data_IF_512094505154
#
_entry.id   IF_512094505154
#
_cell.length_a   1.000
_cell.length_b   1.000
_cell.length_c   1.000
_cell.angle_alpha   90.00
_cell.angle_beta   90.00
_cell.angle_gamma   90.00
#
_symmetry.space_group_name_H-M   'P 1'
#
loop_
_entity.id
_entity.type
_entity.pdbx_description
1 polymer ?
#
# COMPACT_ATOMS: atom_id res chain seq x y z
N UNK A 1 60.07 2.02 19.51
CA UNK A 1 59.57 1.23 18.42
C UNK A 1 57.64 0.79 18.46
N UNK A 2 57.52 0.98 19.46
CA UNK A 2 56.00 1.01 19.45
C UNK A 2 55.19 1.91 18.92
N UNK A 3 55.75 3.13 19.08
CA UNK A 3 54.92 4.73 18.96
C UNK A 3 54.71 4.56 17.67
N UNK A 4 55.53 4.34 16.89
CA UNK A 4 56.02 4.78 15.22
C UNK A 4 54.82 3.36 14.42
N UNK A 5 54.43 2.46 15.09
CA UNK A 5 53.90 1.11 14.32
C UNK A 5 52.25 1.78 14.58
N UNK A 6 52.00 2.40 15.87
CA UNK A 6 50.72 3.09 16.36
C UNK A 6 50.38 4.30 14.74
N UNK A 7 51.36 4.93 14.69
CA UNK A 7 51.08 6.10 14.27
C UNK A 7 50.90 6.00 12.26
N UNK A 8 51.40 4.75 12.25
CA UNK A 8 51.23 4.08 10.65
C UNK A 8 50.05 3.52 10.41
N UNK A 9 49.12 2.71 11.35
CA UNK A 9 48.09 2.20 11.76
C UNK A 9 46.78 3.10 11.61
N UNK A 10 47.51 4.10 12.08
CA UNK A 10 46.11 5.51 12.15
C UNK A 10 46.08 5.99 10.72
N UNK A 11 46.98 6.39 9.91
CA UNK A 11 47.30 6.92 8.71
C UNK A 11 46.51 6.28 7.57
N UNK A 12 47.06 4.52 7.62
CA UNK A 12 46.52 3.14 7.01
C UNK A 12 44.74 3.47 7.13
N UNK A 13 44.32 3.49 8.30
CA UNK A 13 42.81 3.53 8.79
C UNK A 13 42.35 4.82 8.50
N UNK A 14 42.74 6.62 8.45
CA UNK A 14 42.23 7.38 8.02
C UNK A 14 42.44 7.47 6.56
N UNK A 15 43.56 7.07 5.86
CA UNK A 15 43.66 6.56 4.38
C UNK A 15 41.77 5.62 3.56
N UNK A 16 41.87 4.39 4.41
CA UNK A 16 40.71 3.55 4.32
C UNK A 16 39.64 4.02 4.26
N UNK A 17 39.14 4.74 5.51
CA UNK A 17 37.96 5.57 5.82
C UNK A 17 37.93 6.27 4.27
N UNK A 18 38.75 7.49 4.24
CA UNK A 18 38.75 8.52 3.32
C UNK A 18 37.77 7.56 1.65
N UNK A 19 39.49 6.32 1.35
CA UNK A 19 38.75 5.67 0.70
C UNK A 19 37.16 4.98 0.61
N UNK A 20 36.93 4.50 1.57
CA UNK A 20 35.58 4.28 1.53
C UNK A 20 34.29 5.14 1.27
N UNK A 21 34.45 6.57 1.73
CA UNK A 21 33.99 7.55 1.36
C UNK A 21 33.98 7.96 -0.22
N UNK A 22 34.80 8.40 -0.99
CA UNK A 22 34.86 8.69 -1.93
C UNK A 22 34.75 7.52 -3.36
N UNK A 23 35.20 6.72 -2.58
CA UNK A 23 35.01 5.39 -3.97
C UNK A 23 34.19 4.09 -3.78
N UNK A 24 34.23 3.82 -2.26
CA UNK A 24 32.90 2.77 -1.95
C UNK A 24 31.37 3.35 -2.05
N UNK A 25 31.02 4.33 -0.95
CA UNK A 25 29.76 4.74 -0.87
C UNK A 25 28.95 5.42 -2.50
N UNK A 26 30.08 6.03 -3.08
CA UNK A 26 29.02 6.87 -4.60
C UNK A 26 28.75 5.28 -5.45
N UNK A 27 29.43 4.34 -5.20
CA UNK A 27 29.62 3.44 -6.04
C UNK A 27 28.30 2.64 -5.58
N UNK A 28 27.55 2.44 -4.31
CA UNK A 28 26.55 1.81 -4.00
C UNK A 28 25.44 2.45 -3.97
N UNK A 29 25.83 4.15 -3.52
CA UNK A 29 24.85 4.60 -4.23
C UNK A 29 24.55 4.74 -5.29
N UNK A 30 25.28 4.56 -6.54
CA UNK A 30 24.65 4.80 -7.93
C UNK A 30 24.19 3.26 -8.20
N UNK A 31 23.91 2.11 -7.84
CA UNK A 31 23.40 0.92 -7.73
C UNK A 31 22.29 1.00 -7.01
N UNK A 32 21.92 1.36 -5.69
CA UNK A 32 20.72 2.34 -5.43
C UNK A 32 19.88 2.53 -6.00
N UNK A 33 20.30 3.82 -6.70
CA UNK A 33 19.39 4.74 -7.92
C UNK A 33 19.12 3.75 -8.53
N UNK A 34 20.23 2.90 -9.72
CA UNK A 34 19.86 2.59 -10.83
C UNK A 34 18.60 1.40 -10.25
N UNK A 35 18.48 0.75 -9.09
CA UNK A 35 17.65 -0.57 -8.59
C UNK A 35 16.46 0.54 -8.40
N UNK A 36 16.16 1.75 -7.65
CA UNK A 36 14.97 2.65 -7.44
C UNK A 36 14.34 3.44 -8.57
N UNK A 37 15.53 3.39 -10.11
CA UNK A 37 14.45 3.62 -11.29
C UNK A 37 14.10 2.52 -11.86
N UNK A 38 14.15 1.72 -11.54
CA UNK A 38 14.17 0.17 -12.00
C UNK A 38 12.56 -0.06 -11.62
N UNK A 39 12.20 0.41 -10.21
CA UNK A 39 11.20 0.21 -9.71
C UNK A 39 10.11 1.84 -10.40
N UNK A 40 10.57 2.38 -10.34
CA UNK A 40 9.72 3.93 -11.22
C UNK A 40 9.36 3.46 -12.17
N UNK A 41 10.12 2.81 -13.16
CA UNK A 41 9.73 2.33 -14.17
C UNK A 41 8.73 1.25 -14.12
N UNK A 42 8.60 0.21 -13.55
CA UNK A 42 7.82 -1.01 -13.41
C UNK A 42 6.47 0.00 -13.20
N UNK A 43 6.52 1.05 -12.16
CA UNK A 43 5.38 1.45 -11.60
C UNK A 43 4.54 2.12 -12.97
N UNK A 44 5.29 2.17 -14.06
CA UNK A 44 4.56 3.23 -15.34
C UNK A 44 5.27 4.84 -14.94
N UNK A 45 5.99 5.21 -14.36
CA UNK A 45 6.82 6.33 -14.16
C UNK A 45 8.11 6.22 -15.41
N UNK A 46 7.71 7.31 -16.65
CA UNK A 46 8.42 7.35 -17.42
C UNK A 46 8.54 8.60 -17.12
N UNK A 47 10.11 9.21 -17.30
CA UNK A 47 10.40 10.44 -17.71
C UNK A 47 9.95 11.11 -18.73
N UNK A 48 9.88 11.01 -20.12
CA UNK A 48 9.18 11.18 -20.97
C UNK A 48 7.85 11.72 -21.06
N UNK A 49 6.77 11.26 -20.48
CA UNK A 49 5.77 10.96 -20.56
C UNK A 49 5.09 11.94 -20.30
N UNK A 50 5.38 13.63 -20.30
CA UNK A 50 3.84 14.64 -20.01
C UNK A 50 3.69 15.05 -20.84
N UNK A 51 3.46 14.60 -22.07
CA UNK A 51 2.88 14.65 -23.39
C UNK A 51 2.20 13.83 -24.64
N UNK A 52 2.48 12.64 -24.61
CA UNK A 52 1.77 11.80 -25.16
C UNK A 52 1.14 10.50 -24.53
N UNK A 53 -0.72 10.49 -24.65
CA UNK A 53 -1.22 9.85 -24.36
C UNK A 53 -0.84 8.21 -23.99
N UNK A 54 0.65 7.50 -24.53
CA UNK A 54 0.28 6.33 -24.82
C UNK A 54 1.97 5.56 -24.01
N UNK A 55 1.83 5.48 -22.92
CA UNK A 55 2.84 4.61 -22.33
C UNK A 55 1.87 3.66 -22.00
N UNK A 56 3.04 2.58 -22.41
CA UNK A 56 2.84 0.95 -22.20
C UNK A 56 1.86 0.14 -20.87
N UNK A 57 2.22 1.22 -19.66
CA UNK A 57 1.96 0.29 -18.92
C UNK A 57 0.53 0.23 -18.23
N UNK A 58 -0.57 -0.26 -18.69
CA UNK A 58 -1.40 -0.64 -18.34
C UNK A 58 -1.77 -2.52 -18.27
N UNK A 59 -2.31 -2.54 -16.90
CA UNK A 59 -2.18 -4.12 -16.53
C UNK A 59 -3.85 -3.93 -16.30
N UNK A 60 -4.15 -5.53 -16.78
CA UNK A 60 -5.80 -5.68 -16.58
C UNK A 60 -5.45 -7.07 -15.65
N UNK A 61 -5.91 -7.01 -14.27
CA UNK A 61 -6.00 -8.39 -13.25
C UNK A 61 -7.36 -8.67 -13.66
N UNK A 62 -7.36 -10.26 -13.48
CA UNK A 62 -8.55 -11.24 -13.11
C UNK A 62 -8.73 -10.60 -11.15
N UNK A 63 -10.19 -10.61 -10.80
CA UNK A 63 -10.40 -10.54 -9.76
C UNK A 63 -11.20 -12.24 -9.62
N UNK A 64 -11.09 -12.93 -9.76
CA UNK A 64 -11.31 -14.29 -9.45
C UNK A 64 -10.46 -15.52 -8.77
N UNK A 65 -10.46 -16.22 -7.34
CA UNK A 65 -10.01 -16.97 -7.31
C UNK A 65 -10.55 -18.97 -7.82
N UNK A 66 -9.87 -19.74 -7.95
CA UNK A 66 -10.45 -20.81 -8.42
C UNK A 66 -11.25 -21.69 -7.59
N UNK A 67 -10.80 -21.28 -5.95
CA UNK A 67 -11.22 -21.81 -4.73
C UNK A 67 -12.65 -20.79 -3.83
N UNK A 68 -12.67 -20.00 -4.75
CA UNK A 68 -13.86 -18.78 -4.06
C UNK A 68 -14.76 -18.07 -5.25
N UNK A 69 -16.01 -18.54 -5.19
CA UNK A 69 -16.51 -18.11 -6.67
C UNK A 69 -17.79 -16.99 -5.90
N UNK A 70 -17.35 -16.38 -4.72
CA UNK A 70 -18.00 -15.54 -4.18
C UNK A 70 -17.80 -13.81 -4.91
N UNK A 71 -16.35 -13.96 -5.37
CA UNK A 71 -16.45 -12.88 -5.63
C UNK A 71 -15.76 -12.84 -7.18
N UNK A 72 -15.97 -12.01 -8.43
CA UNK A 72 -15.39 -12.43 -9.67
C UNK A 72 -15.18 -11.18 -10.34
N UNK A 73 -14.69 -11.21 -11.66
CA UNK A 73 -14.29 -9.91 -12.10
C UNK A 73 -13.11 -9.68 -12.94
N UNK A 74 -12.84 -8.40 -13.30
CA UNK A 74 -10.92 -7.67 -13.24
C UNK A 74 -10.96 -6.23 -13.55
N UNK A 75 -10.22 -5.92 -13.11
CA UNK A 75 -9.59 -4.11 -12.56
C UNK A 75 -8.72 -3.70 -13.80
N UNK A 76 -8.90 -2.88 -14.65
CA UNK A 76 -8.09 -2.40 -15.46
C UNK A 76 -6.70 -1.04 -14.65
N UNK A 77 -5.52 -1.88 -14.43
CA UNK A 77 -4.77 -0.59 -13.61
C UNK A 77 -3.78 0.31 -14.57
N UNK A 78 -3.80 1.57 -14.88
CA UNK A 78 -2.61 2.35 -15.27
C UNK A 78 -1.76 3.13 -14.08
N UNK A 79 -0.76 2.86 -14.05
CA UNK A 79 0.38 3.29 -13.24
C UNK A 79 -0.69 3.54 -11.88
N UNK A 80 -0.70 4.47 -11.31
CA UNK A 80 -1.49 4.60 -9.95
C UNK A 80 -3.01 4.87 -10.32
N UNK A 81 -3.54 4.66 -11.46
CA UNK A 81 -4.92 4.88 -11.28
C UNK A 81 -5.70 3.53 -11.40
N UNK A 82 -6.94 3.35 -11.12
CA UNK A 82 -7.77 2.24 -11.75
C UNK A 82 -8.34 2.82 -12.51
N UNK A 83 -8.40 2.30 -14.22
CA UNK A 83 -9.46 3.05 -15.32
C UNK A 83 -10.53 2.14 -15.31
N UNK A 84 -10.40 1.11 -15.03
CA UNK A 84 -11.85 0.11 -15.62
C UNK A 84 -11.82 -0.63 -13.99
N UNK A 85 -13.00 -1.06 -13.72
CA UNK A 85 -12.93 -2.68 -13.07
C UNK A 85 -14.58 -3.03 -13.43
N UNK A 86 -15.00 -4.37 -13.15
CA UNK A 86 -15.77 -5.20 -13.03
C UNK A 86 -16.03 -6.19 -12.27
N UNK A 87 -16.95 -5.75 -11.19
CA UNK A 87 -16.92 -6.79 -9.50
C UNK A 87 -18.26 -7.20 -9.66
N UNK A 88 -18.09 -8.84 -9.63
CA UNK A 88 -19.55 -9.66 -9.62
C UNK A 88 -19.22 -9.98 -8.41
N UNK A 89 -20.40 -9.99 -7.20
CA UNK A 89 -20.51 -10.49 -6.29
C UNK A 89 -21.52 -11.41 -5.81
N UNK A 90 -21.12 -12.61 -5.39
CA UNK A 90 -22.19 -13.67 -5.10
C UNK A 90 -22.09 -14.66 -3.87
N UNK A 91 -22.73 -13.55 -2.75
CA UNK A 91 -22.57 -14.03 -1.20
C UNK A 91 -23.17 -15.41 -0.97
N UNK A 92 -22.90 -16.33 -0.21
CA UNK A 92 -23.75 -17.51 0.39
C UNK A 92 -24.75 -16.92 0.74
N UNK A 93 -25.86 -17.58 0.25
CA UNK A 93 -27.68 -17.80 0.74
C UNK A 93 -27.88 -17.11 1.92
N UNK A 94 -26.90 -17.87 3.55
CA UNK A 94 -27.34 -17.06 4.78
C UNK A 94 -27.45 -15.48 4.40
N UNK A 95 -26.56 -14.79 3.81
CA UNK A 95 -26.69 -13.62 4.01
C UNK A 95 -27.66 -12.68 3.21
N UNK A 96 -28.71 -13.76 2.31
CA UNK A 96 -29.73 -13.50 1.72
C UNK A 96 -29.75 -11.78 1.05
N UNK A 97 -28.16 -12.13 0.45
CA UNK A 97 -27.84 -10.71 -0.40
C UNK A 97 -28.37 -11.44 -1.86
N UNK A 98 -29.16 -10.63 -2.78
CA UNK A 98 -28.87 -11.38 -4.20
C UNK A 98 -27.12 -10.68 -4.91
N UNK A 99 -26.95 -11.49 -6.03
CA UNK A 99 -25.77 -11.20 -6.45
C UNK A 99 -26.07 -9.73 -6.80
N UNK A 100 -24.53 -8.99 -6.87
CA UNK A 100 -24.59 -8.18 -7.20
C UNK A 100 -23.38 -7.78 -8.37
N UNK A 101 -23.76 -7.18 -9.68
CA UNK A 101 -22.80 -6.63 -10.73
C UNK A 101 -22.50 -5.39 -10.30
N UNK A 102 -21.90 -5.06 -10.49
CA UNK A 102 -21.25 -3.60 -10.35
C UNK A 102 -19.93 -3.11 -11.07
N UNK A 103 -19.99 -1.90 -11.48
CA UNK A 103 -18.63 -1.62 -12.30
C UNK A 103 -18.19 -0.40 -12.41
N UNK A 104 -16.79 0.26 -12.69
CA UNK A 104 -16.26 1.31 -12.62
C UNK A 104 -16.65 2.15 -14.42
N UNK A 105 -17.36 3.25 -14.17
CA UNK A 105 -17.48 3.09 -15.70
C UNK A 105 -16.38 3.91 -16.30
N UNK A 106 -16.02 3.50 -17.93
CA UNK A 106 -14.78 3.93 -18.64
C UNK A 106 -14.51 5.52 -18.76
N UNK A 107 -16.00 6.20 -18.02
CA UNK A 107 -16.18 8.14 -18.47
C UNK A 107 -15.72 8.63 -17.87
N UNK A 108 -16.04 7.85 -16.19
CA UNK A 108 -15.62 8.81 -14.84
C UNK A 108 -14.26 9.04 -14.47
N UNK A 109 -14.07 9.89 -13.55
CA UNK A 109 -12.84 9.90 -12.98
C UNK A 109 -11.68 8.78 -12.71
N UNK A 110 -10.85 8.10 -13.15
CA UNK A 110 -10.49 6.69 -12.62
C UNK A 110 -10.02 6.90 -10.74
N UNK A 111 -10.28 5.84 -10.29
CA UNK A 111 -10.02 5.53 -8.69
C UNK A 111 -8.23 5.89 -8.60
N UNK A 112 -7.80 6.66 -7.91
CA UNK A 112 -6.43 7.21 -7.08
C UNK A 112 -5.92 5.94 -6.71
N UNK A 113 -5.14 5.12 -6.68
CA UNK A 113 -4.18 4.30 -5.90
C UNK A 113 -3.19 4.89 -5.06
N UNK A 114 -4.01 5.41 -4.02
CA UNK A 114 -2.62 6.62 -3.21
C UNK A 114 -1.79 5.82 -2.67
N UNK A 115 -1.87 4.31 -2.34
CA UNK A 115 -0.64 3.96 -2.23
C UNK A 115 0.68 3.62 -3.15
N UNK A 116 0.17 3.57 -4.19
CA UNK A 116 1.10 3.41 -5.43
C UNK A 116 1.46 4.91 -5.55
N UNK A 117 1.16 6.36 -5.59
CA UNK A 117 1.11 7.40 -5.32
C UNK A 117 2.29 7.29 -4.33
N UNK A 118 2.06 7.33 -3.31
CA UNK A 118 3.14 7.44 -1.85
C UNK A 118 4.10 6.69 -2.38
N UNK A 119 4.55 5.51 -2.81
CA UNK A 119 5.49 4.76 -3.09
C UNK A 119 5.92 5.32 -3.76
N UNK A 120 5.64 6.34 -5.28
CA UNK A 120 6.33 6.60 -6.38
C UNK A 120 7.13 7.83 -6.08
N UNK A 121 6.14 8.74 -4.98
CA UNK A 121 6.67 9.86 -4.33
C UNK A 121 7.93 9.85 -3.48
N UNK A 122 8.06 8.43 -2.65
CA UNK A 122 9.26 8.17 -1.76
C UNK A 122 10.14 8.01 -2.76
N UNK A 123 10.43 7.12 -3.78
CA UNK A 123 10.80 6.65 -4.45
C UNK A 123 12.06 7.75 -4.97
N UNK A 124 11.03 8.60 -5.59
CA UNK A 124 11.87 10.20 -6.00
C UNK A 124 12.51 10.76 -4.95
N UNK A 125 11.74 10.98 -3.75
CA UNK A 125 12.91 11.24 -2.59
C UNK A 125 13.92 10.89 -2.22
N UNK A 126 14.11 9.29 -2.56
CA UNK A 126 15.53 8.46 -2.28
C UNK A 126 16.24 9.03 -3.49
N UNK A 127 15.63 9.19 -5.14
CA UNK A 127 16.76 9.62 -5.94
C UNK A 127 17.23 10.95 -5.84
N UNK A 128 16.38 11.93 -5.44
CA UNK A 128 16.85 12.97 -5.17
C UNK A 128 17.95 13.24 -3.83
N UNK A 129 17.68 12.57 -2.51
CA UNK A 129 18.28 12.85 -1.54
C UNK A 129 19.80 12.34 -2.33
N UNK A 130 19.92 10.79 -2.66
CA UNK A 130 21.15 10.61 -3.55
C UNK A 130 21.75 11.46 -4.42
N UNK A 131 21.42 11.95 -5.02
CA UNK A 131 21.89 12.84 -6.46
C UNK A 131 22.30 14.42 -5.50
N UNK A 132 21.49 14.45 -4.17
CA UNK A 132 22.43 15.64 -3.28
C UNK A 132 23.45 15.12 -2.50
N UNK A 133 23.56 14.69 -2.87
CA UNK A 133 25.43 13.71 -2.23
C UNK A 133 26.55 14.90 -2.24
N UNK A 134 26.81 15.24 -1.74
CA UNK A 134 28.14 15.88 -2.25
C UNK A 134 29.11 15.47 -2.54
N UNK A 135 30.01 15.83 -3.78
CA UNK A 135 30.88 15.08 -4.41
C UNK A 135 32.83 14.41 -2.94
N UNK A 136 32.53 15.24 -1.96
CA UNK A 136 33.52 14.85 -1.01
C UNK A 136 32.86 14.91 0.77
N UNK A 137 32.30 13.74 1.20
CA UNK A 137 31.95 13.89 2.00
C UNK A 137 32.51 13.61 3.78
N UNK A 138 31.74 13.95 4.42
CA UNK A 138 32.40 13.85 5.83
C UNK A 138 31.91 12.30 6.30
N UNK A 139 32.83 12.05 7.35
CA UNK A 139 32.30 10.52 7.96
C UNK A 139 30.44 11.01 8.51
N UNK A 140 30.10 12.31 9.15
CA UNK A 140 29.18 12.78 9.82
C UNK A 140 27.85 12.73 8.61
N UNK A 141 28.04 13.50 7.44
CA UNK A 141 27.40 13.90 6.59
C UNK A 141 26.79 12.27 5.71
N UNK A 142 27.81 11.63 5.77
CA UNK A 142 27.56 10.24 4.75
C UNK A 142 26.43 9.77 6.60
N UNK A 143 26.52 9.88 7.34
CA UNK A 143 25.87 8.99 8.59
C UNK A 143 25.19 9.15 8.56
N UNK A 144 24.49 10.57 8.52
CA UNK A 144 22.79 11.07 8.40
C UNK A 144 22.35 10.95 7.26
N UNK A 145 22.92 11.17 6.01
CA UNK A 145 22.39 10.75 5.16
C UNK A 145 21.81 9.49 4.52
N UNK A 146 22.54 8.43 4.76
CA UNK A 146 22.52 7.03 5.09
C UNK A 146 21.44 6.74 6.22
N UNK A 147 21.13 7.74 7.00
CA UNK A 147 20.23 7.14 7.98
C UNK A 147 18.58 7.84 7.22
N UNK A 148 18.95 8.89 6.60
CA UNK A 148 17.34 9.33 5.90
C UNK A 148 17.32 8.56 4.75
N UNK A 149 18.19 8.24 4.30
CA UNK A 149 18.10 6.86 3.09
C UNK A 149 16.86 5.60 3.60
N UNK A 150 17.72 5.22 4.26
CA UNK A 150 17.38 3.83 5.46
C UNK A 150 15.62 4.19 5.91
N UNK A 151 15.08 5.11 6.26
CA UNK A 151 14.18 5.99 6.73
C UNK A 151 13.19 5.74 5.20
N UNK A 152 13.54 6.53 4.56
CA UNK A 152 12.76 6.46 3.32
C UNK A 152 12.53 5.45 2.71
N UNK A 153 13.70 4.31 2.37
CA UNK A 153 13.67 3.26 2.07
C UNK A 153 12.18 2.14 3.06
N UNK A 154 12.51 2.41 3.88
CA UNK A 154 11.61 1.67 5.01
C UNK A 154 10.19 2.35 5.24
N UNK A 155 9.69 3.78 4.59
CA UNK A 155 8.63 4.05 4.29
C UNK A 155 8.32 3.66 3.34
N UNK A 156 9.04 3.54 2.64
CA UNK A 156 8.45 3.17 0.74
C UNK A 156 8.03 1.36 1.38
N UNK A 157 8.71 0.55 1.92
CA UNK A 157 8.36 -0.94 2.21
C UNK A 157 6.87 -0.53 2.82
N UNK A 158 6.67 0.60 3.84
CA UNK A 158 5.62 0.33 4.56
C UNK A 158 4.37 0.53 4.08
N UNK A 159 4.49 1.19 2.36
CA UNK A 159 3.36 1.65 1.70
C UNK A 159 2.89 0.36 0.51
N UNK A 160 4.03 -0.70 0.96
CA UNK A 160 3.15 -1.94 0.16
C UNK A 160 3.23 -3.12 1.16
N UNK A 161 2.99 -2.68 2.29
CA UNK A 161 2.76 -3.57 3.21
C UNK A 161 1.44 -2.82 4.31
N UNK A 162 0.01 -2.47 4.01
CA UNK A 162 -0.73 -1.86 4.93
C UNK A 162 -0.87 -2.30 5.69
N UNK A 163 -0.59 -1.95 6.83
CA UNK A 163 -1.05 -2.52 8.19
C UNK A 163 -2.44 -2.69 8.76
N UNK A 164 -2.59 -3.37 8.53
CA UNK A 164 -4.21 -4.17 8.96
C UNK A 164 -5.04 -2.92 9.58
N UNK A 165 -4.53 -2.14 10.58
CA UNK A 165 -5.15 -1.03 11.54
C UNK A 165 -5.12 0.13 10.95
N UNK A 166 -4.40 -0.14 9.65
CA UNK A 166 -4.59 1.46 9.06
C UNK A 166 -5.83 1.58 8.26
N UNK A 167 -7.05 1.68 7.93
CA UNK A 167 -7.52 1.86 7.50
C UNK A 167 -7.96 3.20 6.48
N UNK A 168 -6.51 4.31 6.29
CA UNK A 168 -6.39 5.36 5.84
C UNK A 168 -5.75 5.03 3.78
N UNK A 169 -5.56 3.65 3.65
CA UNK A 169 -5.14 3.27 2.56
C UNK A 169 -6.35 2.42 2.23
N UNK A 170 -7.38 2.27 2.48
CA UNK A 170 -8.62 1.73 1.79
C UNK A 170 -9.35 2.13 1.15
N UNK A 171 -9.65 2.31 -0.36
CA UNK A 171 -10.14 3.05 -0.97
C UNK A 171 -11.89 2.03 -1.52
N UNK A 172 -12.74 2.69 -0.67
CA UNK A 172 -13.96 2.53 -0.54
C UNK A 172 -14.11 2.73 -1.76
N UNK A 173 -14.89 1.69 -2.99
CA UNK A 173 -15.06 2.16 -4.11
C UNK A 173 -16.66 2.79 -4.30
N UNK A 174 -16.68 4.37 -3.83
CA UNK A 174 -18.03 4.64 -4.23
C UNK A 174 -18.69 4.99 -5.69
N UNK A 175 -17.34 4.45 -6.38
CA UNK A 175 -17.79 4.73 -8.08
C UNK A 175 -18.31 3.78 -8.38
N UNK A 176 -18.33 2.51 -8.10
CA UNK A 176 -19.40 1.47 -8.61
C UNK A 176 -20.85 1.54 -8.89
N UNK A 177 -20.84 1.24 -10.04
CA UNK A 177 -22.25 1.58 -10.95
C UNK A 177 -22.91 0.15 -11.17
N UNK A 178 -24.10 -0.26 -10.91
CA UNK A 178 -25.07 0.24 -10.14
C UNK A 178 -24.59 0.49 -8.56
N UNK A 179 -25.00 1.51 -7.72
CA UNK A 179 -24.33 1.51 -6.32
C UNK A 179 -24.70 0.51 -5.46
N UNK A 180 -23.83 0.22 -4.60
CA UNK A 180 -23.80 -1.01 -3.73
C UNK A 180 -24.86 -1.17 -2.89
N UNK A 181 -25.39 -2.30 -2.33
CA UNK A 181 -26.59 -1.80 -1.19
C UNK A 181 -25.59 -1.57 -0.34
N UNK A 182 -25.62 -0.74 0.77
CA UNK A 182 -25.42 0.27 1.82
C UNK A 182 -24.69 -0.61 3.05
N UNK A 183 -24.86 -2.08 3.17
CA UNK A 183 -23.91 -2.83 3.60
C UNK A 183 -23.11 -3.70 3.11
N UNK A 184 -22.78 -3.08 2.30
CA UNK A 184 -21.65 -3.61 1.22
C UNK A 184 -20.70 -3.20 0.50
N UNK A 185 -19.58 -3.35 1.60
CA UNK A 185 -18.36 -2.32 1.07
C UNK A 185 -17.56 -3.54 -0.13
N UNK A 186 -16.86 -2.57 -1.07
CA UNK A 186 -15.71 -3.05 -1.52
C UNK A 186 -14.62 -1.94 -1.18
N UNK A 187 -13.41 -2.64 -1.42
CA UNK A 187 -12.59 -2.09 -1.37
C UNK A 187 -10.81 -2.11 -2.32
N UNK A 188 -10.67 -1.81 -2.71
CA UNK A 188 -9.18 -1.97 -3.86
C UNK A 188 -8.23 -1.71 -2.75
N UNK A 189 -6.94 -2.48 -2.59
CA UNK A 189 -5.62 -1.69 -2.10
C UNK A 189 -4.02 -2.91 -2.33
N UNK A 190 -3.04 -2.65 -2.31
CA UNK A 190 -2.05 -3.73 -2.76
C UNK A 190 -1.38 -3.67 -1.44
N UNK A 191 -0.86 -5.38 -1.41
CA UNK A 191 -0.44 -5.80 -0.26
C UNK A 191 1.09 -6.90 -0.63
N UNK A 192 1.37 -6.25 -0.60
CA UNK A 192 3.25 -6.52 -1.09
C UNK A 192 3.13 -6.41 -2.89
N UNK A 193 3.41 -7.85 -3.29
CA UNK A 193 3.46 -7.97 -4.75
C UNK A 193 1.61 -8.09 -5.17
N UNK A 194 0.90 -8.05 -4.05
CA UNK A 194 -0.33 -8.54 -4.87
C UNK A 194 -1.83 -7.23 -4.73
N UNK A 195 -2.18 -6.71 -6.02
CA UNK A 195 -3.55 -6.08 -6.02
C UNK A 195 -4.70 -7.00 -5.28
N UNK A 196 -5.02 -6.35 -3.95
CA UNK A 196 -5.97 -6.99 -2.97
C UNK A 196 -7.62 -6.04 -3.40
N UNK A 197 -8.60 -7.46 -3.50
CA UNK A 197 -9.59 -6.66 -3.66
C UNK A 197 -10.67 -7.34 -2.23
N UNK A 198 -11.28 -6.52 -1.20
CA UNK A 198 -11.95 -6.81 -0.37
C UNK A 198 -13.09 -6.18 -0.74
N UNK A 199 -13.86 -7.60 -0.16
CA UNK A 199 -16.13 -7.47 -0.15
C UNK A 199 -15.98 -7.34 1.61
N UNK A 200 -16.44 -6.69 1.91
CA UNK A 200 -17.16 -6.65 3.48
C UNK A 200 -18.77 -6.92 3.18
N UNK A 201 -19.07 -7.46 3.96
CA UNK A 201 -20.39 -7.18 4.56
C UNK A 201 -20.61 -7.27 5.62
N UNK A 202 -21.41 -5.73 6.25
CA UNK A 202 -21.62 -5.40 7.26
C UNK A 202 -23.04 -5.71 7.99
N UNK A 203 -23.34 -5.84 9.29
CA UNK A 203 -24.98 -6.00 9.76
C UNK A 203 -25.24 -5.25 10.75
N UNK A 204 -26.21 -4.44 10.94
CA UNK A 204 -26.62 -3.56 12.12
C UNK A 204 -26.99 -4.35 13.24
N UNK A 205 -25.55 -3.34 14.42
CA UNK A 205 -25.82 -4.83 15.55
C UNK A 205 -27.45 -4.31 16.74
N UNK A 206 -28.01 -5.37 16.22
CA UNK A 206 -29.22 -4.99 17.28
C UNK A 206 -28.76 -5.77 18.84
N UNK A 207 -27.78 -5.12 19.08
CA UNK A 207 -27.48 -5.61 20.62
C UNK A 207 -28.82 -4.91 21.53
N UNK A 208 -29.35 -5.74 21.68
CA UNK A 208 -30.61 -5.64 22.47
C UNK A 208 -29.52 -5.49 23.97
N UNK A 209 -29.63 -4.77 24.62
CA UNK A 209 -29.34 -5.03 26.17
C UNK A 209 -30.28 -5.49 26.59
N UNK A 210 -30.87 -6.63 26.70
CA UNK A 210 -31.54 -7.68 27.94
C UNK A 210 -30.58 -8.24 28.97
N UNK A 211 -30.53 -8.06 30.58
CA UNK A 211 -29.90 -8.87 31.13
C UNK A 211 -28.56 -9.17 31.61
N UNK A 212 -28.19 -8.05 32.10
CA UNK A 212 -27.10 -8.02 32.98
C UNK A 212 -27.69 -6.87 34.45
N UNK A 213 -28.40 -7.29 34.93
CA UNK A 213 -28.46 -6.58 36.51
C UNK A 213 -29.65 -7.19 37.36
N UNK A 214 -29.26 -8.16 38.07
CA UNK A 214 -30.55 -8.57 38.85
C UNK A 214 -30.98 -7.65 39.47
N UNK A 215 -32.48 -7.50 40.05
CA UNK A 215 -32.66 -7.29 41.64
C UNK A 215 -34.52 -7.11 41.61
N UNK A 216 -34.88 -7.22 42.43
CA UNK A 216 -36.23 -6.97 42.81
C UNK A 216 -37.52 -6.81 42.76
N UNK A 217 -38.62 -7.47 43.28
CA UNK A 217 -39.72 -7.42 42.63
C UNK A 217 -40.46 -5.98 43.35
N UNK A 218 -41.26 -5.35 42.11
CA UNK A 218 -41.57 -4.05 42.34
C UNK A 218 -42.04 -3.34 41.61
N UNK A 219 -42.97 -2.93 40.95
CA UNK A 219 -43.61 -1.70 40.45
C UNK A 219 -43.34 -1.52 39.14
N UNK A 220 -44.69 -1.50 38.10
CA UNK A 220 -44.71 -1.25 36.55
C UNK A 220 -44.47 0.11 36.80
N UNK A 221 -43.04 0.78 36.57
CA UNK A 221 -43.32 2.44 35.11
C UNK A 221 -43.41 1.75 33.86
N UNK A 222 -43.51 2.20 33.14
CA UNK A 222 -43.70 2.11 31.78
C UNK A 222 -42.59 3.54 31.62
N UNK A 223 -41.47 2.73 31.23
CA UNK A 223 -40.23 3.85 30.62
C UNK A 223 -40.36 3.77 28.78
N UNK A 224 -40.43 4.74 28.41
CA UNK A 224 -40.11 4.87 26.60
C UNK A 224 -38.65 4.36 26.59
N UNK A 225 -38.92 3.52 25.79
CA UNK A 225 -37.12 3.84 25.24
C UNK A 225 -36.53 4.81 24.51
N UNK A 226 -36.20 6.20 25.48
CA UNK A 226 -35.57 7.06 24.23
C UNK A 226 -33.91 6.54 24.68
N UNK A 227 -33.54 6.05 23.57
CA UNK A 227 -31.75 5.80 22.97
C UNK A 227 -31.81 5.93 21.14
N UNK A 228 -32.17 6.39 20.60
CA UNK A 228 -31.33 6.50 19.13
C UNK A 228 -29.88 7.06 19.42
N UNK A 229 -29.11 5.95 19.16
CA UNK A 229 -27.57 5.38 19.08
C UNK A 229 -27.61 5.32 17.78
N UNK A 230 -27.64 5.02 16.96
CA UNK A 230 -27.44 4.20 15.48
C UNK A 230 -26.20 3.37 15.99
N UNK A 231 -26.71 2.20 15.55
CA UNK A 231 -26.24 0.61 15.99
C UNK A 231 -25.06 1.11 15.34
N UNK A 232 -23.92 0.44 15.54
CA UNK A 232 -22.34 0.62 15.01
C UNK A 232 -22.60 -0.91 13.84
N UNK A 233 -22.46 -0.61 12.74
CA UNK A 233 -22.32 -1.96 11.83
C UNK A 233 -21.15 -2.76 12.12
N UNK A 234 -21.46 -4.08 12.34
CA UNK A 234 -20.33 -4.90 12.68
C UNK A 234 -20.22 -5.64 11.26
N UNK A 235 -18.78 -5.98 11.49
CA UNK A 235 -18.48 -6.42 9.91
C UNK A 235 -18.98 -8.50 10.61
N UNK A 236 -19.81 -8.69 9.32
CA UNK A 236 -20.85 -9.68 9.46
C UNK A 236 -20.25 -10.69 8.22
N UNK A 237 -19.58 -10.61 7.49
CA UNK A 237 -18.38 -11.57 6.66
C UNK A 237 -17.50 -10.61 5.59
N UNK A 238 -16.72 -11.13 5.12
CA UNK A 238 -15.36 -10.74 4.96
C UNK A 238 -14.61 -11.82 3.45
N UNK A 239 -14.59 -11.33 2.27
CA UNK A 239 -14.01 -12.11 1.24
C UNK A 239 -12.82 -11.16 0.69
N UNK A 240 -11.81 -11.56 0.69
CA UNK A 240 -10.27 -11.11 0.42
C UNK A 240 -10.29 -12.09 -0.95
N UNK A 241 -9.86 -11.38 -1.57
CA UNK A 241 -9.17 -11.48 -3.60
C UNK A 241 -7.80 -10.86 -3.51
N UNK A 242 -6.61 -12.02 -3.66
CA UNK A 242 -5.25 -11.71 -4.01
C UNK A 242 -4.72 -11.80 -5.37
N UNK A 243 -4.73 -10.44 -6.02
CA UNK A 243 -4.25 -11.03 -7.40
C UNK A 243 -2.80 -10.95 -7.57
N UNK A 244 -1.75 -11.23 -7.94
CA UNK A 244 -0.92 -10.61 -8.37
C UNK A 244 -0.40 -9.78 -9.06
N UNK A 245 0.78 -8.60 -8.77
CA UNK A 245 0.44 -7.48 -9.58
C UNK A 245 2.08 -7.60 -10.36
N UNK A 246 2.09 -7.94 -11.69
CA UNK A 246 3.29 -8.03 -11.91
C UNK A 246 4.54 -6.91 -11.85
N UNK A 247 3.74 -5.49 -11.90
CA UNK A 247 4.68 -4.69 -11.35
C UNK A 247 5.13 -4.08 -10.35
N UNK A 248 4.26 -4.62 -9.59
CA UNK A 248 4.27 -4.26 -7.70
C UNK A 248 5.65 -5.27 -7.35
N UNK A 249 5.42 -6.75 -7.90
CA UNK A 249 6.41 -7.62 -8.09
C UNK A 249 7.69 -7.27 -8.42
N UNK A 250 7.94 -6.65 -9.59
CA UNK A 250 9.43 -5.93 -10.26
C UNK A 250 9.43 -5.10 -9.25
N UNK A 251 8.65 -4.03 -8.83
CA UNK A 251 9.29 -2.96 -8.15
C UNK A 251 9.53 -3.34 -6.99
N UNK A 252 8.80 -3.60 -5.61
CA UNK A 252 9.49 -4.53 -4.88
C UNK A 252 10.76 -5.57 -5.15
N UNK A 253 10.89 -5.72 -5.73
CA UNK A 253 12.02 -7.07 -6.23
C UNK A 253 13.25 -6.17 -6.41
N UNK A 254 13.34 -4.75 -7.24
CA UNK A 254 14.08 -3.79 -7.04
C UNK A 254 14.83 -3.16 -6.16
N UNK A 255 13.16 -2.57 -4.92
CA UNK A 255 13.13 -2.45 -3.64
C UNK A 255 14.34 -2.65 -2.94
N UNK A 256 13.47 -4.46 -2.74
CA UNK A 256 14.61 -5.30 -1.60
C UNK A 256 16.24 -5.06 -2.21
N UNK A 257 16.10 -5.61 -3.58
CA UNK A 257 17.76 -5.23 -3.52
C UNK A 257 18.66 -3.96 -3.11
N UNK A 258 17.83 -2.87 -3.49
CA UNK A 258 18.52 -1.73 -2.82
C UNK A 258 18.67 -1.70 -1.33
N UNK A 259 17.85 -2.55 -0.61
CA UNK A 259 18.06 -2.57 0.57
C UNK A 259 19.09 -3.82 1.45
N UNK A 260 19.60 -3.70 0.23
CA UNK A 260 20.55 -5.16 0.64
C UNK A 260 22.20 -4.89 0.45
N UNK A 261 22.23 -3.52 -0.60
CA UNK A 261 23.70 -3.28 -0.88
C UNK A 261 23.99 -2.79 -0.12
#
# INVERSE_FOLDING_TARGET
MSTTVVQRELETLLSERQWLLDRQLPTVLQEITLQIRMALLAMGDTLEDRSTEKSSGGSTLAISSPNQDSVKGFVSIFGKHITKADVQICLPRQYKIHPVHAKIQPHTSPVLLAQVQDITNYLHLIVELIEDFPTSLSVYQAQTGLSDLEDLLQRTRECFYPDSGRQDFRFLVHRLLPALPENLGVEFFISGENFVTQVSLLKESHHSFKNMLGHGPGESRQSHPSSDKPALPVLAHQVTIETLYPYLKTALGALAKAVTL
#
